data_IF_475280996974
#
_entry.id   IF_475280996974
#
_cell.length_a   1.000
_cell.length_b   1.000
_cell.length_c   1.000
_cell.angle_alpha   90.00
_cell.angle_beta   90.00
_cell.angle_gamma   90.00
#
_symmetry.space_group_name_H-M   'P 1'
#
loop_
_entity.id
_entity.type
_entity.pdbx_description
1 polymer ?
#
# COMPACT_ATOMS: atom_id res chain seq x y z
N UNK A 1 5.04 6.98 -11.00
CA UNK A 1 4.92 6.28 -12.74
C UNK A 1 3.63 7.01 -13.21
N UNK A 2 3.35 6.77 -14.22
CA UNK A 2 1.70 7.16 -14.47
C UNK A 2 0.68 6.54 -14.39
N UNK A 3 0.69 5.27 -14.41
CA UNK A 3 -0.17 4.07 -14.10
C UNK A 3 -0.51 3.54 -12.51
N UNK A 4 0.45 4.41 -11.72
CA UNK A 4 0.52 3.82 -9.85
C UNK A 4 -1.25 3.79 -9.77
N UNK A 5 -1.99 4.69 -9.88
CA UNK A 5 -3.25 5.07 -9.24
C UNK A 5 -4.08 3.95 -9.87
N UNK A 6 -4.27 3.85 -10.92
CA UNK A 6 -5.03 2.88 -11.99
C UNK A 6 -5.04 1.63 -11.55
N UNK A 7 -3.68 1.59 -11.59
CA UNK A 7 -2.86 0.19 -11.48
C UNK A 7 -3.41 -0.31 -10.27
N UNK A 8 -3.11 0.22 -8.98
CA UNK A 8 -3.63 -0.22 -7.82
C UNK A 8 -5.18 -0.57 -7.61
N UNK A 9 -5.84 0.57 -8.17
CA UNK A 9 -7.04 0.30 -8.46
C UNK A 9 -7.47 -0.75 -8.66
N UNK A 10 -7.08 -1.50 -9.91
CA UNK A 10 -7.90 -2.37 -10.85
C UNK A 10 -6.89 -3.63 -9.94
N UNK A 11 -6.08 -3.58 -9.59
CA UNK A 11 -5.71 -4.61 -8.38
C UNK A 11 -5.99 -4.53 -7.64
N UNK A 12 -6.74 -4.30 -6.69
CA UNK A 12 -7.41 -4.31 -5.38
C UNK A 12 -8.97 -4.87 -5.71
N UNK A 13 -9.47 -4.11 -7.05
CA UNK A 13 -10.91 -4.76 -7.68
C UNK A 13 -11.02 -6.20 -8.09
N UNK A 14 -9.44 -6.28 -8.86
CA UNK A 14 -9.42 -7.74 -8.75
C UNK A 14 -9.15 -8.78 -7.98
N UNK A 15 -8.47 -8.56 -6.67
CA UNK A 15 -8.72 -9.28 -5.43
C UNK A 15 -9.84 -9.25 -4.41
N UNK A 16 -10.78 -8.10 -4.66
CA UNK A 16 -12.07 -8.26 -4.15
C UNK A 16 -13.05 -9.13 -5.39
N UNK A 17 -12.79 -9.45 -6.63
CA UNK A 17 -13.37 -10.13 -7.63
C UNK A 17 -13.38 -11.49 -7.12
N UNK A 18 -11.85 -11.45 -6.71
CA UNK A 18 -11.63 -13.31 -6.31
C UNK A 18 -12.35 -13.80 -5.29
N UNK A 19 -12.20 -13.06 -4.18
CA UNK A 19 -12.91 -13.22 -2.79
C UNK A 19 -14.70 -13.24 -3.11
N UNK A 20 -15.02 -12.52 -3.91
CA UNK A 20 -16.55 -12.66 -3.90
C UNK A 20 -16.86 -13.95 -4.81
N UNK A 21 -15.92 -14.40 -6.25
CA UNK A 21 -16.76 -15.20 -6.95
C UNK A 21 -15.73 -16.25 -6.75
N UNK A 22 -14.65 -16.92 -5.98
CA UNK A 22 -14.52 -17.97 -5.51
C UNK A 22 -14.14 -18.30 -4.43
N UNK A 23 -14.23 -17.46 -3.26
CA UNK A 23 -14.52 -17.61 -1.85
C UNK A 23 -15.75 -17.24 -1.03
N UNK A 24 -17.18 -16.89 -1.95
CA UNK A 24 -17.80 -16.85 -1.79
C UNK A 24 -18.55 -15.90 -0.59
N UNK A 25 -17.47 -14.89 -0.67
CA UNK A 25 -17.33 -13.09 0.04
C UNK A 25 -18.70 -12.39 -0.37
N UNK A 26 -19.93 -12.12 0.50
CA UNK A 26 -20.88 -11.16 -0.10
C UNK A 26 -20.60 -9.93 0.30
N UNK A 27 -19.89 -9.18 0.90
CA UNK A 27 -19.31 -8.26 1.20
C UNK A 27 -18.43 -7.53 -0.07
N UNK A 28 -18.45 -6.47 0.52
CA UNK A 28 -17.38 -5.46 -0.56
C UNK A 28 -15.88 -5.18 0.11
N UNK A 29 -14.99 -4.47 -0.55
CA UNK A 29 -13.62 -4.87 0.43
C UNK A 29 -13.40 -3.34 1.13
N UNK A 30 -13.39 -3.64 2.67
CA UNK A 30 -12.87 -2.44 3.63
C UNK A 30 -11.65 -1.86 3.11
N UNK A 31 -12.22 -0.55 3.83
CA UNK A 31 -10.75 0.42 3.62
C UNK A 31 -10.63 0.67 5.11
N UNK A 32 -8.45 1.29 4.94
CA UNK A 32 -8.33 1.16 6.66
C UNK A 32 -8.23 2.85 6.71
N UNK A 33 -9.48 3.50 7.56
CA UNK A 33 -9.17 4.75 7.81
C UNK A 33 -7.82 5.68 8.72
N UNK A 34 -7.06 5.53 8.24
CA UNK A 34 -5.62 5.43 9.09
C UNK A 34 -5.57 7.02 9.53
N UNK A 35 -6.49 7.81 9.43
CA UNK A 35 -6.50 9.00 10.06
C UNK A 35 -7.17 9.06 11.17
N UNK A 36 -7.67 8.26 11.38
CA UNK A 36 -8.92 8.08 12.97
C UNK A 36 -7.97 7.53 13.72
N UNK A 37 -7.07 6.75 12.99
CA UNK A 37 -5.94 5.36 13.95
C UNK A 37 -4.65 6.30 14.00
N UNK A 38 -4.50 7.14 13.47
CA UNK A 38 -3.04 7.45 13.35
C UNK A 38 -2.14 8.00 14.80
N UNK A 39 -2.63 8.17 15.89
CA UNK A 39 -1.67 8.48 17.12
C UNK A 39 -1.93 6.85 17.69
N UNK A 40 -2.89 6.04 17.65
CA UNK A 40 -2.63 4.97 18.11
C UNK A 40 -2.90 3.91 17.44
N UNK A 41 -2.28 3.29 16.25
CA UNK A 41 -2.64 2.19 14.95
C UNK A 41 -3.29 1.03 15.69
N UNK A 42 -2.64 0.31 16.92
CA UNK A 42 -2.86 -0.72 17.60
C UNK A 42 -4.65 -0.38 18.19
N UNK A 43 -4.89 0.57 18.33
CA UNK A 43 -6.26 0.61 19.06
C UNK A 43 -7.26 0.64 17.62
N UNK A 44 -6.60 0.41 16.57
CA UNK A 44 -7.41 -0.09 15.22
C UNK A 44 -8.46 -1.06 15.56
N UNK A 45 -9.34 -2.04 14.90
CA UNK A 45 -9.90 -2.83 15.28
C UNK A 45 -9.30 -3.79 13.64
N UNK A 46 -8.78 -3.01 12.76
CA UNK A 46 -7.73 -3.98 11.92
C UNK A 46 -6.35 -4.55 12.41
N UNK A 47 -6.11 -4.00 13.69
CA UNK A 47 -4.49 -4.31 14.18
C UNK A 47 -5.05 -4.76 15.53
N UNK A 48 -5.50 -4.71 16.24
CA UNK A 48 -5.92 -4.93 17.61
C UNK A 48 -5.84 -6.60 18.06
N UNK A 49 -5.43 -7.38 16.93
CA UNK A 49 -4.89 -8.70 17.25
C UNK A 49 -6.38 -9.41 17.52
N UNK A 50 -7.42 -8.98 17.88
CA UNK A 50 -9.06 -9.80 18.01
C UNK A 50 -9.12 -10.64 17.12
N UNK A 51 -10.10 -11.65 16.80
CA UNK A 51 -10.65 -12.56 15.85
C UNK A 51 -10.96 -12.08 14.50
N UNK A 52 -11.49 -10.35 15.17
CA UNK A 52 -12.03 -10.15 13.95
C UNK A 52 -11.08 -8.69 12.81
N UNK A 53 -10.02 -8.72 13.07
CA UNK A 53 -8.40 -7.89 12.83
C UNK A 53 -8.01 -8.93 11.75
N UNK A 54 -6.93 -8.36 11.51
CA UNK A 54 -6.42 -8.53 10.01
C UNK A 54 -5.13 -8.88 11.32
N UNK A 55 -5.24 -9.82 11.99
CA UNK A 55 -4.39 -9.80 13.49
C UNK A 55 -3.32 -8.55 13.55
N UNK A 56 -2.72 -8.62 14.63
CA UNK A 56 -1.89 -8.13 15.35
C UNK A 56 -0.32 -7.52 15.34
N UNK A 57 0.18 -7.17 15.50
CA UNK A 57 1.37 -6.67 16.34
C UNK A 57 2.55 -8.19 16.26
N UNK A 58 3.41 -8.04 15.27
CA UNK A 58 4.94 -9.06 15.86
C UNK A 58 5.04 -9.02 16.93
N UNK A 59 5.41 -10.17 17.55
CA UNK A 59 6.60 -10.84 18.67
C UNK A 59 7.35 -9.90 19.04
N UNK A 60 7.78 -9.06 20.14
CA UNK A 60 8.80 -8.44 20.35
C UNK A 60 9.88 -8.62 19.99
N UNK A 61 11.08 -8.01 19.55
CA UNK A 61 12.32 -8.42 19.14
C UNK A 61 13.08 -7.35 20.02
N UNK A 62 13.84 -7.71 20.84
CA UNK A 62 14.86 -6.58 21.68
C UNK A 62 15.88 -6.48 20.91
N UNK A 63 16.93 -5.10 21.18
CA UNK A 63 17.93 -4.65 21.30
C UNK A 63 17.59 -4.47 19.10
N UNK A 64 16.56 -3.81 18.68
CA UNK A 64 16.43 -3.63 17.20
C UNK A 64 16.42 -1.79 17.25
N UNK A 65 17.51 -1.43 16.37
CA UNK A 65 17.72 -0.06 16.62
C UNK A 65 16.99 1.14 15.74
N UNK A 66 17.44 1.70 15.66
CA UNK A 66 16.78 3.04 14.31
C UNK A 66 17.22 2.17 12.95
N UNK A 67 16.05 2.67 11.69
CA UNK A 67 16.22 2.38 10.27
C UNK A 67 15.75 3.48 9.49
N UNK A 68 16.67 3.58 8.40
CA UNK A 68 16.38 4.76 7.25
C UNK A 68 15.67 4.54 5.58
N UNK A 69 14.94 5.48 5.65
CA UNK A 69 14.28 5.41 4.56
C UNK A 69 14.60 6.49 3.16
N UNK A 70 14.91 6.29 1.85
CA UNK A 70 15.01 4.88 1.41
C UNK A 70 15.92 3.84 1.18
N UNK A 71 16.62 4.20 2.10
CA UNK A 71 17.85 3.36 2.73
C UNK A 71 18.73 4.30 3.74
N UNK A 72 19.91 3.11 4.16
CA UNK A 72 21.00 3.36 5.11
C UNK A 72 21.90 4.45 4.66
N UNK A 73 22.16 4.57 3.38
CA UNK A 73 23.15 5.50 2.66
C UNK A 73 22.69 6.56 2.15
N UNK A 74 21.36 7.19 1.88
CA UNK A 74 20.46 8.32 1.57
C UNK A 74 19.70 7.90 2.16
N UNK A 75 19.75 8.35 3.69
CA UNK A 75 18.61 8.63 4.92
C UNK A 75 18.11 9.96 5.01
N UNK A 76 16.57 9.91 4.62
CA UNK A 76 15.91 11.08 3.90
C UNK A 76 14.99 11.33 5.30
N UNK A 77 14.46 9.84 6.31
CA UNK A 77 13.24 10.02 7.00
C UNK A 77 13.66 8.39 8.08
N UNK A 78 14.27 9.18 9.52
CA UNK A 78 15.02 8.14 10.38
C UNK A 78 13.61 7.82 11.09
N UNK A 79 13.54 6.38 11.32
CA UNK A 79 12.34 5.54 12.14
C UNK A 79 12.83 4.86 13.02
N UNK A 80 12.51 4.75 14.24
CA UNK A 80 12.51 3.98 15.41
C UNK A 80 12.30 2.19 15.31
N UNK A 81 12.40 1.69 15.35
CA UNK A 81 11.66 0.55 15.87
C UNK A 81 10.42 0.26 16.77
N UNK A 82 9.66 -0.57 16.92
CA UNK A 82 8.30 -0.93 17.83
C UNK A 82 8.68 -1.17 18.24
N UNK A 83 7.08 -2.06 19.18
CA UNK A 83 7.35 -3.15 19.94
C UNK A 83 6.72 -4.39 19.04
N UNK A 84 7.17 -4.55 18.06
CA UNK A 84 6.73 -6.21 17.53
C UNK A 84 8.29 -6.39 16.80
N UNK A 85 8.46 -6.61 15.68
CA UNK A 85 9.46 -6.78 14.47
C UNK A 85 9.42 -8.76 14.20
N UNK A 86 8.59 -9.28 14.85
CA UNK A 86 8.93 -10.68 15.31
C UNK A 86 7.17 -11.19 14.05
N UNK A 87 7.08 -12.63 14.41
CA UNK A 87 5.79 -13.08 13.81
C UNK A 87 4.51 -12.53 14.40
N UNK A 88 3.91 -12.56 13.84
CA UNK A 88 2.35 -12.06 14.21
C UNK A 88 1.61 -12.64 15.59
N UNK A 89 1.65 -12.12 16.62
CA UNK A 89 1.70 -12.89 18.05
C UNK A 89 0.27 -13.12 18.16
N UNK A 90 -1.21 -12.65 17.13
CA UNK A 90 -2.34 -13.31 17.62
C UNK A 90 -3.57 -12.66 16.26
N UNK A 91 -4.35 -13.30 16.44
CA UNK A 91 -5.08 -12.87 15.00
C UNK A 91 -5.72 -13.99 14.02
N UNK A 92 -6.74 -13.52 13.30
CA UNK A 92 -6.60 -14.92 12.03
C UNK A 92 -5.60 -15.54 11.36
N UNK A 93 -4.70 -14.35 10.87
CA UNK A 93 -3.29 -14.75 10.05
C UNK A 93 -2.22 -14.99 11.37
N UNK A 94 -2.23 -15.16 12.31
CA UNK A 94 -0.96 -15.45 13.06
C UNK A 94 -0.29 -16.73 12.89
N UNK A 95 -0.77 -17.81 12.15
CA UNK A 95 -0.37 -19.00 11.25
C UNK A 95 0.06 -19.16 10.22
N UNK A 96 -0.70 -17.36 9.38
CA UNK A 96 -0.53 -17.57 7.82
C UNK A 96 1.01 -17.30 7.33
N UNK A 97 1.22 -18.04 6.32
CA UNK A 97 2.84 -18.61 5.59
C UNK A 97 2.93 -17.19 4.69
N UNK A 98 4.12 -16.52 4.69
CA UNK A 98 4.72 -15.63 3.43
C UNK A 98 5.33 -16.29 2.48
N UNK A 99 5.10 -16.31 0.87
CA UNK A 99 6.06 -17.10 0.74
C UNK A 99 6.55 -17.20 -0.59
N UNK A 100 6.91 -15.70 -0.57
CA UNK A 100 7.49 -15.06 -1.82
C UNK A 100 8.00 -13.85 -1.04
N UNK A 101 9.20 -13.39 -1.56
CA UNK A 101 9.90 -12.51 -1.50
C UNK A 101 11.05 -12.93 -0.11
N UNK A 102 11.74 -12.08 0.59
CA UNK A 102 11.73 -10.03 0.14
C UNK A 102 12.58 -10.24 -0.72
N UNK A 103 12.69 -8.57 -1.67
CA UNK A 103 13.30 -8.54 -2.90
C UNK A 103 13.76 -7.18 -2.16
N UNK A 104 12.96 -6.31 -1.83
CA UNK A 104 13.75 -5.00 -1.37
C UNK A 104 13.40 -4.80 -0.11
N UNK A 105 13.42 -5.36 1.14
CA UNK A 105 12.94 -5.32 2.37
C UNK A 105 14.02 -4.61 3.42
N UNK A 106 13.58 -3.12 4.20
CA UNK A 106 14.63 -2.81 4.89
C UNK A 106 14.99 -3.29 6.51
N UNK A 107 13.68 -4.42 6.59
CA UNK A 107 13.55 -4.90 8.05
C UNK A 107 15.11 -6.07 7.74
N UNK A 108 15.58 -6.12 8.97
CA UNK A 108 16.63 -6.77 9.47
C UNK A 108 16.09 -8.03 9.69
N UNK A 109 16.86 -9.42 9.91
CA UNK A 109 16.61 -11.30 10.09
C UNK A 109 16.06 -11.69 9.36
N UNK A 110 15.25 -10.56 8.25
CA UNK A 110 14.50 -11.66 7.35
C UNK A 110 15.15 -12.18 6.06
N UNK A 111 15.07 -13.48 6.09
CA UNK A 111 16.02 -14.98 5.28
C UNK A 111 15.85 -13.82 3.66
N UNK A 112 16.82 -14.00 2.87
CA UNK A 112 17.17 -13.63 1.58
C UNK A 112 16.00 -14.45 0.60
N UNK A 113 15.65 -14.42 -0.79
CA UNK A 113 14.77 -14.88 -1.31
C UNK A 113 15.75 -15.88 -1.53
N UNK A 114 15.64 -17.53 -2.42
CA UNK A 114 16.49 -17.73 -2.81
C UNK A 114 16.64 -17.64 -4.44
N UNK A 115 15.88 -16.93 -5.23
CA UNK A 115 15.89 -16.00 -6.21
C UNK A 115 15.83 -14.65 -6.17
N UNK A 116 16.91 -14.06 -7.08
CA UNK A 116 17.12 -12.73 -7.15
C UNK A 116 15.63 -11.84 -7.43
N UNK A 117 14.75 -12.02 -8.09
CA UNK A 117 13.66 -12.06 -8.45
C UNK A 117 12.59 -11.86 -7.55
N UNK A 118 12.68 -12.31 -5.97
CA UNK A 118 12.21 -12.38 -5.16
C UNK A 118 10.85 -13.74 -5.50
N UNK A 119 11.12 -14.16 -6.63
CA UNK A 119 9.71 -15.46 -7.23
C UNK A 119 9.65 -16.66 -6.62
N UNK A 120 11.18 -17.22 -5.69
CA UNK A 120 11.58 -18.24 -5.32
C UNK A 120 10.71 -18.93 -3.94
N UNK A 121 10.47 -19.76 -4.12
CA UNK A 121 9.53 -20.57 -2.61
C UNK A 121 10.48 -20.25 -1.45
N UNK A 122 9.94 -19.11 -0.50
CA UNK A 122 10.36 -18.86 0.25
C UNK A 122 9.43 -18.70 1.90
N UNK A 123 8.64 -19.70 2.36
CA UNK A 123 7.80 -20.03 3.37
C UNK A 123 8.39 -19.33 4.82
N UNK A 124 7.86 -18.03 5.42
CA UNK A 124 8.06 -17.52 6.95
C UNK A 124 6.63 -16.78 7.02
N UNK A 125 6.38 -17.10 8.37
CA UNK A 125 5.55 -16.05 9.24
C UNK A 125 5.54 -14.84 9.00
N UNK A 126 4.12 -14.34 8.77
CA UNK A 126 4.07 -12.54 8.43
C UNK A 126 4.14 -12.16 9.81
N UNK A 127 5.82 -11.34 9.23
CA UNK A 127 6.28 -10.80 10.58
C UNK A 127 5.41 -8.85 10.47
N UNK A 128 4.97 -8.42 11.74
CA UNK A 128 5.23 -6.64 11.86
C UNK A 128 6.25 -6.30 12.72
N UNK A 129 6.09 -4.44 12.58
CA UNK A 129 6.64 -3.52 13.90
C UNK A 129 5.45 -2.32 13.81
N UNK A 130 4.14 -2.34 14.69
CA UNK A 130 3.33 -1.13 14.15
C UNK A 130 4.18 -0.01 14.26
N UNK A 131 3.95 0.74 13.56
CA UNK A 131 4.78 1.98 14.04
C UNK A 131 4.24 3.18 13.84
N UNK A 132 4.36 3.20 15.15
CA UNK A 132 3.15 4.98 15.40
C UNK A 132 4.17 6.08 14.59
N UNK A 133 5.39 6.31 14.99
CA UNK A 133 5.97 7.36 13.93
C UNK A 133 5.92 7.21 12.11
N UNK A 134 5.59 6.07 11.62
CA UNK A 134 5.10 6.17 10.10
C UNK A 134 3.90 6.70 10.12
N UNK A 135 3.03 6.07 10.96
CA UNK A 135 1.14 6.33 11.01
C UNK A 135 1.10 7.88 11.01
N UNK A 136 2.04 8.70 11.93
CA UNK A 136 2.09 10.19 11.81
C UNK A 136 1.48 11.00 10.50
N UNK A 137 2.32 10.21 9.35
CA UNK A 137 2.45 10.81 7.84
C UNK A 137 1.15 10.60 7.69
N UNK A 138 -0.34 9.22 8.01
CA UNK A 138 -1.23 9.13 8.00
C UNK A 138 -2.57 9.99 8.63
N UNK A 139 -2.55 11.42 9.34
CA UNK A 139 -3.08 11.57 9.80
C UNK A 139 -3.59 12.55 8.93
N UNK A 140 -5.22 13.49 9.74
CA UNK A 140 -5.64 14.32 8.89
C UNK A 140 -5.55 14.90 8.51
N UNK A 141 -4.74 16.08 9.15
CA UNK A 141 -4.22 17.03 8.56
C UNK A 141 -3.36 16.80 7.34
N UNK A 142 -2.50 15.56 7.17
CA UNK A 142 -2.00 14.73 5.87
C UNK A 142 -2.92 14.32 4.92
N UNK A 143 -3.93 13.60 5.10
CA UNK A 143 -5.04 13.65 3.84
C UNK A 143 -5.68 14.90 3.36
N UNK A 144 -5.60 15.60 4.23
CA UNK A 144 -6.98 16.61 3.98
C UNK A 144 -5.63 17.72 3.02
N UNK A 145 -4.48 17.97 3.39
CA UNK A 145 -3.70 19.14 2.69
C UNK A 145 -2.83 18.03 1.64
N UNK A 146 -3.04 16.80 1.22
CA UNK A 146 -3.07 16.11 0.29
C UNK A 146 -4.17 16.16 -1.10
N UNK A 147 -5.47 16.24 -0.46
CA UNK A 147 -6.60 16.72 -1.09
C UNK A 147 -6.67 17.92 -1.88
N UNK A 148 -6.60 18.64 -0.80
CA UNK A 148 -6.80 20.21 -1.00
C UNK A 148 -5.73 21.21 -1.92
N UNK A 149 -4.76 20.46 -1.79
CA UNK A 149 -3.56 21.58 -2.21
C UNK A 149 -2.85 21.23 -3.25
N UNK A 150 -3.31 20.02 -3.76
CA UNK A 150 -2.23 19.50 -5.13
C UNK A 150 -3.47 19.34 -6.35
N UNK A 151 -3.33 20.40 -6.77
CA UNK A 151 -4.90 20.33 -8.00
C UNK A 151 -4.36 19.67 -8.98
N UNK A 152 -3.33 19.01 -9.23
CA UNK A 152 -2.76 18.21 -10.76
C UNK A 152 -2.85 17.01 -10.36
N UNK A 153 -2.65 15.93 -11.00
CA UNK A 153 -2.11 14.61 -10.69
C UNK A 153 -0.89 14.26 -10.46
N UNK A 154 0.35 15.47 -11.10
CA UNK A 154 1.37 14.78 -11.17
C UNK A 154 1.70 15.13 -9.23
N UNK A 155 1.53 16.32 -9.23
CA UNK A 155 2.23 16.74 -7.82
C UNK A 155 0.95 16.24 -6.45
N UNK A 156 -0.52 15.66 -7.06
CA UNK A 156 -0.71 14.40 -6.06
C UNK A 156 0.06 13.39 -5.84
N UNK A 157 -0.04 12.73 -7.07
CA UNK A 157 0.50 11.08 -6.94
C UNK A 157 1.87 11.21 -6.01
N UNK A 158 2.70 12.63 -6.69
CA UNK A 158 3.84 12.71 -5.98
C UNK A 158 4.12 12.93 -4.72
N UNK A 159 3.35 13.90 -3.99
CA UNK A 159 3.00 14.32 -2.42
C UNK A 159 2.19 12.58 -1.93
N UNK A 160 1.42 12.09 -2.17
CA UNK A 160 1.32 10.70 -1.60
C UNK A 160 2.28 9.56 -1.54
N UNK A 161 3.11 9.88 -2.69
CA UNK A 161 4.33 8.50 -2.62
C UNK A 161 5.79 9.31 -2.34
N UNK A 162 6.44 10.53 -2.62
CA UNK A 162 7.28 10.52 -2.56
C UNK A 162 8.33 10.63 -1.34
N UNK A 163 9.74 10.44 -1.27
CA UNK A 163 10.35 10.76 0.18
C UNK A 163 10.94 12.31 -0.28
N UNK A 164 10.48 13.30 0.73
CA UNK A 164 11.42 14.46 0.51
C UNK A 164 11.98 14.35 2.24
N UNK A 165 12.84 15.14 2.88
CA UNK A 165 13.83 15.38 4.04
C UNK A 165 12.07 15.36 5.06
N UNK A 166 12.08 14.33 5.97
CA UNK A 166 11.28 14.29 7.09
C UNK A 166 9.81 14.09 6.17
N UNK A 167 9.51 13.49 5.46
CA UNK A 167 8.23 13.35 4.88
C UNK A 167 7.93 11.90 3.61
N UNK A 168 7.44 11.48 4.28
CA UNK A 168 7.05 10.08 2.89
C UNK A 168 5.77 9.95 2.10
N UNK A 169 4.69 11.04 2.48
CA UNK A 169 3.42 10.52 2.22
C UNK A 169 2.85 9.85 2.77
N UNK A 170 1.08 9.67 2.33
CA UNK A 170 0.55 8.85 2.84
C UNK A 170 0.41 7.47 2.93
N UNK A 171 1.60 6.94 0.93
CA UNK A 171 1.12 5.91 0.52
C UNK A 171 2.70 5.22 1.56
N UNK A 172 3.59 5.63 1.64
CA UNK A 172 4.67 4.97 2.19
C UNK A 172 4.22 5.36 3.71
N UNK A 173 3.22 5.93 4.33
CA UNK A 173 2.93 6.50 5.92
C UNK A 173 2.10 4.45 6.03
N UNK A 174 1.33 5.02 5.00
CA UNK A 174 0.45 2.98 5.49
C UNK A 174 1.43 2.16 5.29
N UNK A 175 2.17 1.83 4.15
CA UNK A 175 3.23 0.67 4.50
C UNK A 175 3.88 0.56 5.72
N UNK A 176 4.31 1.13 5.89
CA UNK A 176 5.56 1.43 6.52
C UNK A 176 4.96 1.76 8.11
N UNK A 177 3.62 1.81 8.56
CA UNK A 177 3.28 1.85 9.84
C UNK A 177 2.83 0.32 10.35
N UNK A 178 2.73 -0.72 9.02
CA UNK A 178 3.09 -2.24 9.11
C UNK A 178 4.48 -3.01 9.77
N UNK A 179 5.27 -2.00 9.14
CA UNK A 179 6.45 -2.32 9.72
C UNK A 179 6.74 -4.13 9.32
N UNK A 180 7.76 -4.80 10.46
CA UNK A 180 8.31 -6.17 9.50
C UNK A 180 8.75 -6.18 8.27
N UNK A 181 8.30 -7.46 7.62
CA UNK A 181 8.72 -8.22 6.58
C UNK A 181 8.29 -7.69 4.97
N UNK A 182 6.89 -8.20 4.98
CA UNK A 182 6.40 -7.54 4.03
C UNK A 182 5.55 -5.94 3.76
N UNK A 183 5.44 -5.24 4.79
CA UNK A 183 5.53 -4.14 5.04
C UNK A 183 6.26 -3.09 4.80
N UNK A 184 8.13 -3.38 4.94
CA UNK A 184 8.68 -2.85 4.98
C UNK A 184 9.49 -3.07 3.57
N UNK A 185 8.66 -3.93 2.65
CA UNK A 185 9.35 -3.99 1.26
C UNK A 185 8.22 -3.82 0.01
N UNK A 186 8.67 -2.74 -0.68
CA UNK A 186 7.90 -1.93 -1.54
C UNK A 186 7.12 -3.30 -2.56
N UNK A 187 7.11 -4.38 -3.15
CA UNK A 187 7.44 -5.20 -3.87
C UNK A 187 6.79 -6.55 -3.37
N UNK A 188 7.12 -6.78 -1.91
CA UNK A 188 6.37 -7.56 -1.13
C UNK A 188 5.02 -7.40 -0.23
N UNK A 189 4.81 -6.11 -0.78
CA UNK A 189 3.85 -6.08 0.21
C UNK A 189 2.52 -6.30 0.19
N UNK A 190 1.74 -6.95 -0.54
CA UNK A 190 0.83 -7.40 -1.20
C UNK A 190 0.55 -9.47 -0.53
N UNK A 191 1.77 -9.40 0.37
CA UNK A 191 1.73 -10.42 1.25
C UNK A 191 1.32 -10.32 2.84
N UNK A 192 1.52 -9.41 3.13
CA UNK A 192 0.53 -8.60 4.35
C UNK A 192 -0.69 -8.02 3.67
N UNK A 193 -1.96 -9.31 4.24
CA UNK A 193 -3.60 -9.07 3.93
C UNK A 193 -4.08 -7.56 4.52
N UNK A 194 -2.59 -6.29 5.32
CA UNK A 194 -3.32 -5.33 5.36
C UNK A 194 -2.99 -4.04 4.41
N UNK A 195 -2.02 -4.81 3.50
CA UNK A 195 -2.18 -3.82 1.67
C UNK A 195 -2.91 -3.54 1.38
N UNK A 196 -4.47 -4.81 1.25
CA UNK A 196 -5.49 -4.25 0.57
C UNK A 196 -6.63 -3.26 1.11
N UNK A 197 -6.50 -2.96 2.14
CA UNK A 197 -7.38 -1.83 3.30
C UNK A 197 -6.42 -0.61 3.29
N UNK A 198 -5.12 -0.83 3.11
CA UNK A 198 -4.81 0.17 2.97
C UNK A 198 -4.54 0.61 1.69
N UNK A 199 -4.54 0.19 0.08
CA UNK A 199 -4.73 0.20 -1.14
C UNK A 199 -6.22 1.12 -1.54
N UNK A 200 -7.38 0.60 -0.54
CA UNK A 200 -8.86 0.79 -0.61
C UNK A 200 -9.02 2.45 -0.03
N UNK A 201 -7.99 2.69 1.02
CA UNK A 201 -7.94 4.35 1.48
C UNK A 201 -7.18 4.80 0.45
N UNK A 202 -6.20 4.54 -0.09
CA UNK A 202 -5.19 5.27 -1.18
C UNK A 202 -6.42 5.45 -2.02
N UNK A 203 -7.12 5.08 -2.50
CA UNK A 203 -8.25 4.63 -3.47
C UNK A 203 -9.09 5.82 -3.29
N UNK A 204 -9.64 5.48 -1.82
CA UNK A 204 -10.86 6.42 -1.83
C UNK A 204 -10.32 7.68 -1.93
N UNK A 205 -9.10 8.38 -1.06
CA UNK A 205 -8.36 9.51 -0.96
C UNK A 205 -8.28 10.28 -2.67
N UNK A 206 -7.81 9.38 -3.29
CA UNK A 206 -7.86 9.51 -4.92
C UNK A 206 -9.12 10.05 -5.61
N UNK A 207 -10.36 8.81 -5.08
CA UNK A 207 -11.77 9.31 -5.46
C UNK A 207 -12.27 10.16 -5.25
N UNK A 208 -11.97 10.92 -3.90
CA UNK A 208 -12.16 12.19 -2.87
C UNK A 208 -11.82 13.25 -3.69
N UNK A 209 -10.44 13.22 -4.15
CA UNK A 209 -9.94 14.10 -4.66
C UNK A 209 -10.54 14.21 -6.47
N UNK A 210 -10.77 13.24 -7.19
CA UNK A 210 -11.33 13.26 -8.59
C UNK A 210 -12.71 14.01 -8.47
N UNK A 211 -13.65 13.79 -7.14
CA UNK A 211 -15.13 14.27 -7.05
C UNK A 211 -14.88 15.76 -6.61
N UNK A 212 -13.68 16.69 -6.38
CA UNK A 212 -13.95 18.02 -6.36
C UNK A 212 -13.91 18.85 -7.19
N UNK A 213 -13.12 17.98 -8.26
CA UNK A 213 -13.60 18.69 -9.98
C UNK A 213 -13.66 17.44 -11.29
N UNK A 214 -15.11 17.33 -10.83
CA UNK A 214 -15.24 15.74 -12.10
C UNK A 214 -15.48 16.37 -13.82
N UNK A 215 -14.87 18.09 -13.87
CA UNK A 215 -14.95 17.94 -15.37
C UNK A 215 -13.54 18.22 -15.97
N UNK A 216 -12.67 17.99 -15.04
CA UNK A 216 -10.86 18.77 -15.54
C UNK A 216 -10.15 17.16 -14.58
N UNK A 217 -10.37 16.42 -13.62
CA UNK A 217 -10.21 15.62 -13.26
C UNK A 217 -9.84 14.26 -13.22
N UNK A 218 -11.33 13.55 -13.90
CA UNK A 218 -11.11 12.40 -14.37
C UNK A 218 -10.21 11.39 -15.25
N UNK A 219 -10.10 12.63 -16.39
CA UNK A 219 -9.11 11.85 -17.34
C UNK A 219 -7.62 12.51 -17.11
N UNK A 220 -7.02 12.56 -16.35
CA UNK A 220 -5.68 13.45 -16.03
C UNK A 220 -4.71 12.18 -15.76
N UNK A 221 -3.62 12.24 -16.39
CA UNK A 221 -2.46 11.65 -16.22
C UNK A 221 -0.79 12.12 -17.07
N UNK A 222 -0.02 11.44 -15.65
CA UNK A 222 1.03 12.44 -15.87
C UNK A 222 2.36 11.36 -15.16
N UNK A 223 3.15 11.48 -16.13
CA UNK A 223 4.31 10.36 -15.61
C UNK A 223 4.96 9.30 -16.41
N UNK A 224 5.75 8.74 -16.46
CA UNK A 224 6.40 7.52 -17.41
C UNK A 224 5.78 6.74 -16.79
N UNK A 225 6.30 5.68 -17.61
CA UNK A 225 6.31 4.02 -17.69
C UNK A 225 6.88 2.95 -16.41
N UNK A 226 7.88 3.82 -16.49
CA UNK A 226 8.58 3.12 -15.57
C UNK A 226 9.01 3.83 -14.48
N UNK A 227 9.19 3.15 -13.08
CA UNK A 227 9.87 3.89 -11.95
C UNK A 227 10.48 4.64 -11.78
N UNK A 228 9.98 6.12 -11.17
CA UNK A 228 10.99 7.38 -11.41
C UNK A 228 11.84 7.78 -12.51
N UNK A 229 11.04 7.21 -13.49
CA UNK A 229 11.43 7.23 -15.09
C UNK A 229 12.98 6.57 -15.33
N UNK A 230 12.89 5.83 -14.81
CA UNK A 230 13.98 4.80 -14.60
C UNK A 230 14.51 3.53 -14.86
N UNK A 231 14.69 2.52 -16.01
CA UNK A 231 15.32 3.37 -17.52
C UNK A 231 14.49 4.76 -17.53
N UNK A 232 15.09 5.40 -18.67
CA UNK A 232 13.88 6.77 -19.47
C UNK A 232 12.93 5.61 -20.20
N UNK A 233 11.55 6.33 -20.25
CA UNK A 233 10.57 6.09 -20.77
C UNK A 233 9.75 6.98 -21.45
N UNK A 234 8.63 6.50 -22.64
CA UNK A 234 7.97 7.68 -22.55
C UNK A 234 6.65 8.40 -21.58
N UNK A 235 6.10 9.02 -22.01
CA UNK A 235 4.92 9.44 -21.23
C UNK A 235 3.89 8.07 -21.01
N UNK A 236 3.02 8.17 -20.14
CA UNK A 236 1.96 6.83 -19.79
C UNK A 236 0.91 7.89 -20.65
N UNK A 237 0.08 7.31 -21.46
CA UNK A 237 -1.24 7.61 -22.05
C UNK A 237 -2.40 6.64 -21.17
N UNK A 238 -3.57 7.73 -21.49
CA UNK A 238 -4.75 7.02 -21.14
C UNK A 238 -4.91 5.05 -21.69
N UNK A 239 -4.87 5.48 -22.87
CA UNK A 239 -4.54 4.06 -23.91
C UNK A 239 -3.62 2.75 -23.55
N UNK A 240 -2.88 3.31 -22.72
CA UNK A 240 -2.11 2.34 -21.84
C UNK A 240 -2.32 1.10 -21.36
N UNK A 241 -2.11 -0.28 -21.24
CA UNK A 241 -2.82 -1.31 -21.18
C UNK A 241 -2.37 -1.71 -19.43
N UNK A 242 -3.37 -1.99 -18.92
CA UNK A 242 -2.98 -2.56 -17.52
C UNK A 242 -2.95 -3.57 -17.32
N UNK A 243 -2.21 -4.86 -16.35
CA UNK A 243 -2.19 -6.00 -16.62
C UNK A 243 -2.21 -6.67 -15.20
N UNK A 244 -2.84 -7.50 -14.59
CA UNK A 244 -2.54 -7.94 -13.34
C UNK A 244 -1.97 -9.75 -13.49
N UNK A 245 -1.26 -9.94 -14.55
CA UNK A 245 -0.99 -10.50 -15.04
C UNK A 245 -2.08 -12.58 -14.76
N UNK A 246 -1.04 -13.41 -13.92
CA UNK A 246 -2.16 -14.44 -13.43
C UNK A 246 -2.82 -14.20 -12.61
N UNK A 247 -3.10 -13.03 -12.03
CA UNK A 247 -4.41 -13.24 -11.38
C UNK A 247 -5.72 -13.43 -12.02
N UNK A 248 -5.68 -13.17 -13.23
CA UNK A 248 -6.21 -13.31 -14.12
C UNK A 248 -7.99 -13.12 -14.51
N UNK A 249 -7.67 -11.27 -14.15
CA UNK A 249 -8.62 -10.53 -14.89
C UNK A 249 -8.54 -10.60 -16.21
N UNK A 250 -9.13 -9.27 -16.97
CA UNK A 250 -8.68 -9.22 -18.49
C UNK A 250 -8.05 -7.97 -18.58
N UNK A 251 -7.31 -7.56 -19.62
CA UNK A 251 -6.72 -6.40 -19.69
C UNK A 251 -7.38 -5.21 -20.10
N UNK A 252 -7.27 -4.27 -19.02
CA UNK A 252 -8.27 -3.10 -19.26
C UNK A 252 -6.96 -1.91 -19.88
N UNK A 253 -7.28 -0.76 -20.04
CA UNK A 253 -6.87 0.42 -20.24
C UNK A 253 -6.93 1.70 -19.12
N UNK A 254 -6.01 2.09 -18.82
CA UNK A 254 -5.71 3.13 -18.10
C UNK A 254 -6.79 4.07 -17.87
N UNK A 255 -7.42 4.32 -19.22
CA UNK A 255 -8.81 5.41 -19.76
C UNK A 255 -9.92 4.32 -18.56
N UNK A 256 -10.07 2.88 -18.86
CA UNK A 256 -11.56 2.15 -18.00
C UNK A 256 -11.20 1.96 -16.75
N UNK A 257 -10.05 2.09 -15.92
CA UNK A 257 -9.56 2.49 -14.81
C UNK A 257 -9.74 3.88 -14.16
N UNK A 258 -9.97 4.49 -14.61
CA UNK A 258 -10.17 6.27 -14.29
C UNK A 258 -11.15 6.63 -13.20
N UNK A 259 -12.76 5.81 -13.59
CA UNK A 259 -13.88 5.93 -12.66
C UNK A 259 -14.21 4.81 -11.80
N UNK A 260 -14.61 5.01 -10.68
CA UNK A 260 -14.99 3.91 -10.27
C UNK A 260 -16.48 3.36 -10.87
N UNK A 261 -17.23 4.27 -11.42
CA UNK A 261 -18.56 3.81 -11.80
C UNK A 261 -18.53 3.52 -13.44
N UNK A 262 -17.62 3.06 -14.04
CA UNK A 262 -16.94 3.34 -15.11
C UNK A 262 -16.21 2.00 -15.81
N UNK A 263 -15.77 2.02 -16.96
CA UNK A 263 -15.01 0.41 -17.38
C UNK A 263 -15.83 -0.94 -16.02
N UNK A 264 -14.80 -2.12 -15.88
CA UNK A 264 -15.08 -3.08 -14.55
C UNK A 264 -15.91 -2.26 -13.67
N UNK A 265 -15.82 -0.99 -12.82
CA UNK A 265 -16.12 -0.75 -11.61
C UNK A 265 -17.23 -0.20 -11.98
N UNK A 266 -18.18 -0.75 -10.45
CA UNK A 266 -19.02 0.20 -9.95
C UNK A 266 -19.58 -0.09 -8.48
N UNK A 267 -18.66 0.94 -7.81
CA UNK A 267 -18.50 1.39 -6.61
C UNK A 267 -18.49 2.41 -6.12
N UNK A 268 -18.80 2.62 -4.85
CA UNK A 268 -18.37 4.53 -4.45
C UNK A 268 -17.67 4.36 -2.86
N UNK A 269 -17.22 5.43 -2.56
CA UNK A 269 -16.56 4.92 -0.76
C UNK A 269 -17.80 5.82 0.38
N UNK A 270 -18.28 5.61 1.31
CA UNK A 270 -18.77 6.44 2.22
C UNK A 270 -17.93 6.88 3.34
#
# INVERSE_FOLDING_TARGET
>A
MGNFLSWHRYYIWAYEQALRNECGYKGYLPYNNWSKWAKDPLASPLFDGSKTSISGDGEYVAGRGSWCLPNEVRCMVTFHSANGGGCIKSGPFKDWKINLGPIQTTAKGIPPNPQADGLGYNPRCLSRDINTQASNETRDEMVVDLITNYPDILSFQNKMQNFTLGVMGVHNGGHYTIGGDSGMDMFNSPADSSFYFHHAMIDRVWWTWQALDLKNRPNTIAGTMTFLNNPPSRNATLDDVLSVGYVGKPNITIKDAQSTIAGPFCYVYA
#
